data_IF_566635466496
#
_entry.id   IF_566635466496
#
_cell.length_a   1.000
_cell.length_b   1.000
_cell.length_c   1.000
_cell.angle_alpha   90.00
_cell.angle_beta   90.00
_cell.angle_gamma   90.00
#
_symmetry.space_group_name_H-M   'P 1'
#
loop_
_entity.id
_entity.type
_entity.pdbx_description
1 polymer ?
#
# COMPACT_ATOMS: atom_id res chain seq x y z
N UNK A 1 -23.68 19.51 16.60
CA UNK A 1 -23.10 18.42 17.74
C UNK A 1 -22.88 17.13 16.50
N UNK A 2 -22.11 16.90 14.80
CA UNK A 2 -22.12 15.85 14.44
C UNK A 2 -21.26 14.30 15.08
N UNK A 3 -22.37 13.54 15.11
CA UNK A 3 -22.36 12.14 16.04
C UNK A 3 -20.82 11.45 15.46
N UNK A 4 -19.88 11.63 15.92
CA UNK A 4 -19.04 10.79 15.19
C UNK A 4 -19.22 9.36 15.19
N UNK A 5 -19.35 8.56 13.91
CA UNK A 5 -19.83 7.90 12.99
C UNK A 5 -18.56 6.57 13.61
N UNK A 6 -17.43 7.26 13.91
CA UNK A 6 -16.31 6.88 13.63
C UNK A 6 -15.71 5.29 14.62
N UNK A 7 -16.82 4.66 14.93
CA UNK A 7 -16.55 3.15 15.76
C UNK A 7 -17.87 2.38 15.62
N UNK A 8 -18.83 2.63 14.82
CA UNK A 8 -20.13 1.87 14.86
C UNK A 8 -20.09 0.62 13.79
N UNK A 9 -20.14 -0.64 14.46
CA UNK A 9 -19.86 -1.44 13.60
C UNK A 9 -20.88 -1.50 12.56
N UNK A 10 -20.33 -2.18 11.43
CA UNK A 10 -21.27 -3.10 10.15
C UNK A 10 -22.80 -3.55 10.54
N UNK A 11 -23.79 -3.27 9.52
CA UNK A 11 -25.06 -4.33 10.38
C UNK A 11 -24.96 -5.24 8.73
N UNK A 12 -24.26 -4.65 7.41
CA UNK A 12 -24.39 -5.01 6.11
C UNK A 12 -22.92 -4.51 5.51
N UNK A 13 -22.46 -5.86 4.65
CA UNK A 13 -21.28 -5.65 4.37
C UNK A 13 -22.14 -5.43 2.20
N UNK A 14 -22.24 -4.62 1.35
CA UNK A 14 -22.65 -4.58 0.49
C UNK A 14 -21.35 -4.63 -0.37
N UNK A 15 -20.76 -5.36 -1.51
CA UNK A 15 -19.83 -5.63 -2.27
C UNK A 15 -20.27 -4.91 -3.59
N UNK A 16 -20.14 -4.74 -4.63
CA UNK A 16 -20.17 -3.91 -5.94
C UNK A 16 -18.61 -4.33 -6.61
N UNK A 17 -18.93 -5.31 -7.69
CA UNK A 17 -18.37 -5.99 -8.52
C UNK A 17 -18.08 -7.69 -8.07
N UNK A 18 -18.72 -8.35 -7.24
CA UNK A 18 -18.60 -9.55 -6.67
C UNK A 18 -17.76 -10.66 -7.27
N UNK A 19 -18.56 -10.40 -8.74
CA UNK A 19 -18.12 -11.20 -9.38
C UNK A 19 -16.41 -11.13 -10.14
N UNK A 20 -16.00 -10.09 -9.86
CA UNK A 20 -14.72 -9.46 -10.18
C UNK A 20 -13.55 -10.48 -10.05
N UNK A 21 -12.37 -10.25 -10.67
CA UNK A 21 -10.97 -10.71 -10.14
C UNK A 21 -10.70 -10.86 -9.12
N UNK A 22 -10.65 -9.07 -8.51
CA UNK A 22 -9.92 -8.89 -7.01
C UNK A 22 -11.21 -9.62 -6.13
N UNK A 23 -12.34 -10.18 -6.49
CA UNK A 23 -13.27 -10.44 -5.62
C UNK A 23 -12.76 -11.75 -5.25
N UNK A 24 -12.44 -12.65 -6.67
CA UNK A 24 -12.05 -13.79 -6.91
C UNK A 24 -10.73 -14.35 -6.12
N UNK A 25 -9.62 -13.29 -6.08
CA UNK A 25 -8.34 -13.62 -5.82
C UNK A 25 -8.12 -13.38 -4.14
N UNK A 26 -8.75 -12.38 -3.70
CA UNK A 26 -8.23 -11.67 -2.57
C UNK A 26 -9.58 -11.33 -1.77
N UNK A 27 -10.75 -11.22 -2.29
CA UNK A 27 -12.03 -10.50 -1.66
C UNK A 27 -12.79 -11.93 -0.80
N UNK A 28 -13.00 -13.03 -1.24
CA UNK A 28 -13.83 -14.20 -0.39
C UNK A 28 -13.04 -14.76 0.18
N UNK A 29 -11.49 -15.19 0.17
CA UNK A 29 -10.00 -15.81 1.10
C UNK A 29 -10.23 -14.67 2.16
N UNK A 30 -10.26 -13.37 2.01
CA UNK A 30 -10.35 -12.64 3.16
C UNK A 30 -11.34 -12.51 4.20
N UNK A 31 -12.40 -12.66 3.63
CA UNK A 31 -14.08 -12.97 3.90
C UNK A 31 -13.96 -14.52 4.86
N UNK A 32 -13.67 -15.36 4.02
CA UNK A 32 -13.21 -16.34 4.61
C UNK A 32 -12.64 -16.73 5.68
N UNK A 33 -11.36 -15.98 5.95
CA UNK A 33 -10.45 -16.03 7.21
C UNK A 33 -11.05 -15.12 8.16
N UNK A 34 -11.81 -14.06 7.86
CA UNK A 34 -12.45 -13.14 9.10
C UNK A 34 -13.59 -13.99 9.85
N UNK A 35 -14.66 -15.22 9.16
CA UNK A 35 -15.42 -16.03 9.45
C UNK A 35 -14.40 -16.88 10.27
N UNK A 36 -13.50 -18.00 9.63
CA UNK A 36 -13.00 -18.68 10.54
C UNK A 36 -12.26 -18.23 12.01
N UNK A 37 -11.93 -16.71 12.29
CA UNK A 37 -11.56 -16.06 13.23
C UNK A 37 -12.70 -15.42 14.25
N UNK A 38 -14.06 -15.74 13.45
CA UNK A 38 -14.88 -15.00 13.97
C UNK A 38 -15.21 -13.78 14.28
N UNK A 39 -14.73 -12.93 13.45
CA UNK A 39 -14.62 -12.02 13.14
C UNK A 39 -15.71 -11.07 11.96
N UNK A 40 -16.27 -11.83 11.55
CA UNK A 40 -17.10 -11.43 10.33
C UNK A 40 -18.61 -11.28 11.27
N UNK A 41 -19.07 -10.33 11.37
CA UNK A 41 -20.14 -10.18 12.34
C UNK A 41 -21.99 -9.83 11.87
N UNK A 42 -21.34 -9.31 10.24
CA UNK A 42 -22.81 -8.97 9.26
C UNK A 42 -22.96 -9.76 8.08
N UNK A 43 -24.58 -9.62 7.56
CA UNK A 43 -24.69 -10.49 6.30
C UNK A 43 -23.75 -9.63 5.52
N UNK A 44 -23.69 -10.25 4.09
CA UNK A 44 -22.67 -9.61 2.50
C UNK A 44 -24.02 -9.63 1.58
N UNK A 45 -24.06 -8.84 0.94
CA UNK A 45 -24.57 -8.58 -0.51
C UNK A 45 -24.07 -8.10 -1.25
N UNK A 46 -23.69 -9.28 -2.34
CA UNK A 46 -22.81 -9.56 -3.24
C UNK A 46 -23.63 -8.52 -4.62
N UNK A 47 -23.21 -7.56 -5.09
CA UNK A 47 -23.95 -6.71 -6.67
C UNK A 47 -22.84 -7.02 -7.63
N UNK A 48 -23.76 -7.27 -8.43
CA UNK A 48 -23.13 -7.73 -10.09
C UNK A 48 -23.88 -8.13 -11.39
N UNK A 49 -23.41 -7.11 -12.38
CA UNK A 49 -24.68 -7.99 -13.62
C UNK A 49 -24.65 -8.66 -13.99
N UNK A 50 -23.95 -9.91 -13.59
CA UNK A 50 -24.27 -11.44 -13.88
C UNK A 50 -25.13 -12.08 -13.37
N UNK A 51 -26.01 -12.97 -14.62
CA UNK A 51 -27.44 -13.44 -13.94
C UNK A 51 -27.14 -14.64 -12.67
N UNK A 52 -26.44 -14.60 -11.82
CA UNK A 52 -26.59 -15.26 -10.82
C UNK A 52 -27.65 -15.39 -9.75
N UNK A 53 -27.63 -16.96 -9.36
CA UNK A 53 -28.30 -16.96 -7.91
C UNK A 53 -27.52 -16.46 -6.71
N UNK A 54 -28.00 -16.83 -5.34
CA UNK A 54 -27.08 -16.97 -4.58
C UNK A 54 -26.73 -18.00 -4.13
N UNK A 55 -27.10 -19.44 -4.88
CA UNK A 55 -25.80 -20.44 -4.60
C UNK A 55 -25.36 -20.33 -5.39
N UNK A 56 -25.26 -19.63 -6.74
CA UNK A 56 -23.72 -19.40 -7.88
C UNK A 56 -22.78 -18.93 -7.33
N UNK A 57 -23.15 -18.08 -6.66
CA UNK A 57 -22.42 -17.17 -5.63
C UNK A 57 -21.75 -17.63 -4.79
N UNK A 58 -22.33 -19.00 -4.06
CA UNK A 58 -21.83 -20.01 -3.37
C UNK A 58 -20.89 -20.57 -3.15
N UNK A 59 -21.31 -21.01 -4.51
CA UNK A 59 -20.13 -22.24 -5.51
C UNK A 59 -18.63 -21.07 -6.13
N UNK A 60 -19.30 -19.88 -6.46
CA UNK A 60 -18.39 -19.20 -7.01
C UNK A 60 -17.56 -19.02 -5.47
N UNK A 61 -17.53 -18.69 -4.46
CA UNK A 61 -17.00 -18.09 -3.10
C UNK A 61 -16.16 -19.46 -2.92
N UNK A 62 -16.84 -20.37 -2.77
CA UNK A 62 -16.03 -21.57 -2.34
C UNK A 62 -14.48 -21.97 -3.43
N UNK A 63 -15.29 -21.84 -5.20
CA UNK A 63 -13.95 -22.04 -5.69
C UNK A 63 -12.95 -20.80 -5.97
N UNK A 64 -12.88 -20.00 -5.58
CA UNK A 64 -12.01 -19.01 -5.15
C UNK A 64 -11.15 -18.83 -4.43
N UNK A 65 -11.61 -19.24 -3.32
CA UNK A 65 -11.20 -19.83 -1.54
C UNK A 65 -10.11 -21.06 -2.20
N UNK A 66 -10.45 -22.26 -2.53
CA UNK A 66 -10.00 -23.39 -2.83
C UNK A 66 -8.87 -22.63 -4.00
N UNK A 67 -9.29 -22.30 -4.94
CA UNK A 67 -7.82 -21.50 -6.02
C UNK A 67 -6.95 -20.61 -5.72
N UNK A 68 -7.40 -20.21 -3.64
CA UNK A 68 -6.04 -19.40 -3.10
C UNK A 68 -5.61 -19.88 -2.62
N UNK A 69 -5.65 -21.45 -2.28
CA UNK A 69 -5.04 -22.64 -1.18
C UNK A 69 -5.13 -22.41 -0.33
N UNK A 70 -6.27 -21.82 0.27
CA UNK A 70 -6.50 -21.89 1.72
C UNK A 70 -7.29 -23.35 2.18
N UNK A 71 -7.23 -23.60 3.05
CA UNK A 71 -7.25 -25.32 3.60
C UNK A 71 -9.16 -24.66 4.07
N UNK A 72 -9.78 -25.63 3.73
CA UNK A 72 -11.28 -25.40 3.96
C UNK A 72 -11.52 -26.34 4.79
N UNK A 73 -12.23 -26.01 5.77
CA UNK A 73 -13.20 -26.24 6.83
C UNK A 73 -14.83 -26.15 6.46
N UNK A 74 -15.38 -27.02 6.09
CA UNK A 74 -17.07 -26.96 5.74
C UNK A 74 -17.92 -26.07 6.51
N UNK A 75 -17.50 -26.47 8.07
CA UNK A 75 -18.48 -25.74 9.10
C UNK A 75 -18.14 -24.22 8.94
N UNK A 76 -16.72 -23.89 8.56
CA UNK A 76 -16.68 -22.29 8.31
C UNK A 76 -17.02 -21.83 7.32
N UNK A 77 -17.28 -22.63 5.81
CA UNK A 77 -17.67 -22.03 4.71
C UNK A 77 -19.03 -22.55 4.86
N UNK A 78 -19.83 -23.49 5.41
CA UNK A 78 -21.31 -23.20 5.42
C UNK A 78 -21.87 -21.90 6.24
N UNK A 79 -21.36 -21.45 7.45
CA UNK A 79 -21.67 -20.16 8.44
C UNK A 79 -21.30 -18.98 7.00
N UNK A 80 -19.93 -19.06 6.75
CA UNK A 80 -20.09 -18.37 5.61
C UNK A 80 -20.95 -17.98 4.32
N UNK A 81 -21.04 -19.01 3.24
CA UNK A 81 -21.49 -19.15 2.44
C UNK A 81 -23.32 -18.77 3.36
N UNK A 82 -23.80 -19.16 4.42
CA UNK A 82 -25.55 -18.58 5.16
C UNK A 82 -25.45 -16.96 4.82
N UNK A 83 -24.30 -15.96 5.15
CA UNK A 83 -24.07 -14.61 4.98
C UNK A 83 -24.42 -14.33 3.71
N UNK A 84 -23.99 -14.88 2.37
CA UNK A 84 -24.14 -14.12 1.48
C UNK A 84 -25.24 -14.81 0.41
N UNK A 85 -25.79 -13.42 -0.11
CA UNK A 85 -26.85 -12.97 -1.07
C UNK A 85 -26.34 -12.16 -2.08
N UNK A 86 -27.21 -12.14 -3.21
CA UNK A 86 -26.86 -11.64 -4.45
C UNK A 86 -27.93 -10.70 -5.17
N UNK A 87 -27.33 -9.56 -5.44
CA UNK A 87 -28.61 -8.53 -6.21
C UNK A 87 -28.22 -8.29 -7.86
N UNK A 88 -28.58 -8.65 -8.49
CA UNK A 88 -28.22 -8.57 -9.81
C UNK A 88 -28.88 -7.55 -10.27
N UNK A 89 -28.19 -6.55 -11.29
CA UNK A 89 -28.51 -5.18 -11.80
C UNK A 89 -26.88 -4.76 -12.46
N UNK A 90 -27.46 -3.50 -13.12
CA UNK A 90 -26.58 -2.87 -13.84
C UNK A 90 -25.74 -1.68 -12.99
N UNK A 91 -25.15 -1.11 -12.67
CA UNK A 91 -25.34 0.00 -11.69
C UNK A 91 -25.68 1.25 -12.99
N UNK A 92 -26.14 1.28 -14.27
CA UNK A 92 -26.78 2.07 -14.91
C UNK A 92 -28.15 1.93 -14.38
N UNK A 93 -28.79 0.82 -14.09
CA UNK A 93 -30.37 0.67 -13.87
C UNK A 93 -30.87 1.36 -12.30
N UNK A 94 -31.58 2.23 -11.94
CA UNK A 94 -31.72 2.48 -10.92
C UNK A 94 -32.66 1.46 -10.10
N UNK A 95 -33.61 0.70 -10.65
CA UNK A 95 -33.69 -0.53 -10.49
C UNK A 95 -33.20 -1.45 -9.47
N UNK A 96 -31.62 -1.16 -9.91
CA UNK A 96 -30.78 -1.97 -9.06
C UNK A 96 -30.59 -1.97 -7.82
N UNK A 97 -30.30 -0.28 -7.78
CA UNK A 97 -30.67 0.50 -5.95
C UNK A 97 -31.81 0.01 -5.75
N UNK A 98 -32.80 0.23 -6.15
CA UNK A 98 -34.27 -0.23 -5.50
C UNK A 98 -34.22 -1.40 -5.42
N UNK A 99 -33.81 -2.45 -5.93
CA UNK A 99 -33.44 -3.74 -5.73
C UNK A 99 -32.50 -4.36 -3.99
N UNK A 100 -31.37 -3.11 -4.53
CA UNK A 100 -30.55 -3.04 -2.75
C UNK A 100 -31.23 -2.82 -2.17
N UNK A 101 -32.03 -1.12 -2.09
CA UNK A 101 -32.81 -0.73 -0.95
C UNK A 101 -33.57 -1.68 -0.36
N UNK A 102 -34.20 -2.71 -0.92
CA UNK A 102 -35.19 -3.98 -0.51
C UNK A 102 -34.26 -4.99 0.72
N UNK A 103 -33.35 -5.21 -0.57
CA UNK A 103 -32.09 -6.03 0.78
C UNK A 103 -31.59 -5.94 1.92
N UNK A 104 -31.31 -4.82 2.14
CA UNK A 104 -30.52 -4.01 2.68
C UNK A 104 -31.83 -3.36 3.96
N UNK A 105 -33.00 -3.32 3.84
CA UNK A 105 -34.09 -2.79 4.71
C UNK A 105 -33.87 -3.33 5.56
N UNK A 106 -33.52 -2.05 6.87
CA UNK A 106 -33.77 -2.18 8.19
C UNK A 106 -31.74 -1.68 8.39
N UNK A 107 -31.09 -2.00 8.11
CA UNK A 107 -29.53 -1.79 8.01
C UNK A 107 -29.75 -0.25 8.06
N UNK A 108 -28.75 0.29 9.28
CA UNK A 108 -28.49 2.03 8.98
C UNK A 108 -27.05 1.98 8.99
N UNK A 109 -25.98 1.08 9.16
CA UNK A 109 -24.93 1.16 9.14
C UNK A 109 -24.17 0.53 7.98
N UNK A 110 -24.65 0.30 6.65
CA UNK A 110 -24.12 -0.44 5.51
C UNK A 110 -22.74 -0.03 5.53
N UNK A 111 -21.67 -0.91 4.99
CA UNK A 111 -20.56 -0.44 3.96
C UNK A 111 -20.42 -1.20 3.13
N UNK A 112 -20.21 -0.08 1.85
CA UNK A 112 -20.66 -0.50 0.98
C UNK A 112 -19.04 -0.22 0.20
N UNK A 113 -18.56 -1.46 -0.22
CA UNK A 113 -17.34 -1.84 -0.75
C UNK A 113 -17.09 -1.73 -2.60
N UNK A 114 -16.87 -0.71 -3.06
CA UNK A 114 -16.28 -0.58 -4.52
C UNK A 114 -15.35 -1.44 -5.18
N UNK A 115 -15.12 -2.70 -5.38
CA UNK A 115 -14.41 -3.45 -6.43
C UNK A 115 -14.25 -3.22 -7.76
N UNK A 116 -14.93 -1.98 -8.60
CA UNK A 116 -14.80 -1.74 -9.55
C UNK A 116 -14.57 -0.84 -10.07
N UNK A 117 -14.55 -0.61 -11.28
CA UNK A 117 -13.90 0.55 -12.13
C UNK A 117 -13.67 1.94 -11.57
N UNK A 118 -12.73 2.78 -11.04
CA UNK A 118 -12.95 3.82 -10.85
C UNK A 118 -13.81 4.92 -11.52
N UNK A 119 -14.45 4.60 -12.80
CA UNK A 119 -15.29 5.53 -13.67
C UNK A 119 -16.64 5.20 -12.74
N UNK A 120 -16.96 4.56 -12.39
CA UNK A 120 -18.47 3.74 -12.23
C UNK A 120 -19.11 4.17 -10.29
N UNK A 121 -16.95 4.95 -9.86
CA UNK A 121 -17.64 5.16 -8.49
C UNK A 121 -18.56 5.98 -8.40
N UNK A 122 -19.07 7.15 -9.15
CA UNK A 122 -19.70 8.71 -8.61
C UNK A 122 -20.85 7.79 -9.14
N UNK A 123 -21.24 7.52 -10.06
CA UNK A 123 -22.22 6.68 -10.40
C UNK A 123 -22.92 5.65 -9.66
N UNK A 124 -22.38 4.60 -8.77
CA UNK A 124 -23.01 3.88 -7.84
C UNK A 124 -23.37 4.76 -6.73
N UNK A 125 -22.34 6.16 -5.95
CA UNK A 125 -22.42 6.88 -5.00
C UNK A 125 -24.17 7.85 -5.21
N UNK A 126 -23.83 8.18 -6.68
CA UNK A 126 -25.42 9.03 -7.31
C UNK A 126 -26.43 7.56 -6.74
N UNK A 127 -26.41 6.58 -7.52
CA UNK A 127 -27.65 5.68 -6.95
C UNK A 127 -27.91 4.86 -5.51
N UNK A 128 -26.63 4.84 -4.96
CA UNK A 128 -26.96 4.70 -3.55
C UNK A 128 -28.01 5.94 -2.81
N UNK A 129 -27.31 7.39 -3.14
CA UNK A 129 -27.66 8.41 -2.57
C UNK A 129 -28.93 8.74 -3.10
N UNK A 130 -29.44 8.16 -4.15
CA UNK A 130 -31.01 8.42 -4.69
C UNK A 130 -31.95 7.88 -3.83
N UNK A 131 -31.41 6.04 -3.46
CA UNK A 131 -32.61 5.54 -2.81
C UNK A 131 -32.17 5.38 -1.02
N UNK A 132 -31.43 6.82 -0.92
CA UNK A 132 -31.08 6.99 0.72
C UNK A 132 -30.57 6.41 1.53
N UNK A 133 -29.42 5.44 0.76
CA UNK A 133 -28.69 4.39 1.32
C UNK A 133 -27.09 4.82 1.88
N UNK A 134 -26.96 6.21 1.24
CA UNK A 134 -25.59 6.94 1.84
C UNK A 134 -25.99 7.21 3.17
N UNK A 135 -26.88 7.64 4.36
CA UNK A 135 -26.98 7.59 5.20
C UNK A 135 -26.50 6.84 6.23
N UNK A 136 -25.85 7.41 7.19
CA UNK A 136 -24.47 6.70 8.10
C UNK A 136 -23.79 5.35 8.10
N UNK A 137 -23.74 5.28 6.29
CA UNK A 137 -23.03 4.19 5.24
C UNK A 137 -21.68 4.89 5.63
N UNK A 138 -20.53 3.89 5.53
CA UNK A 138 -19.45 3.92 4.81
C UNK A 138 -19.16 3.20 3.67
N UNK A 139 -18.53 4.04 2.42
CA UNK A 139 -18.05 3.46 0.87
C UNK A 139 -16.57 3.35 1.18
N UNK A 140 -16.04 2.27 0.79
CA UNK A 140 -14.63 1.49 0.35
C UNK A 140 -14.82 1.65 -0.74
N UNK A 141 -13.44 2.64 -1.59
CA UNK A 141 -13.04 2.74 -2.41
C UNK A 141 -11.76 1.90 -3.19
N UNK A 142 -11.17 1.19 -4.15
CA UNK A 142 -10.53 0.86 -4.27
C UNK A 142 -9.53 1.93 -5.71
N UNK A 143 -8.15 1.58 -5.22
CA UNK A 143 -7.14 2.41 -6.14
C UNK A 143 -7.81 2.44 -7.83
N UNK A 144 -7.04 3.30 -8.40
CA UNK A 144 -6.89 4.62 -8.66
C UNK A 144 -7.23 5.23 -8.17
N UNK A 145 -7.27 6.48 -7.21
CA UNK A 145 -7.92 7.90 -6.74
C UNK A 145 -7.44 8.98 -7.66
N UNK A 146 -7.72 9.04 -9.22
CA UNK A 146 -7.58 9.85 -10.37
C UNK A 146 -6.25 9.48 -10.77
N UNK A 147 -5.95 9.83 -11.57
CA UNK A 147 -4.27 9.39 -12.36
C UNK A 147 -3.61 11.16 -12.76
N UNK A 148 -3.68 11.80 -11.62
CA UNK A 148 -2.82 13.27 -11.83
C UNK A 148 -3.75 13.67 -10.81
N UNK A 149 -3.32 15.43 -10.28
CA UNK A 149 -4.05 15.92 -8.93
C UNK A 149 -5.37 16.15 -9.73
N UNK A 150 -5.37 16.96 -10.47
CA UNK A 150 -6.68 17.76 -11.38
C UNK A 150 -7.86 16.31 -11.21
N UNK A 151 -7.56 14.91 -12.08
CA UNK A 151 -8.80 14.06 -11.67
C UNK A 151 -8.74 13.54 -10.08
N UNK A 152 -7.51 13.64 -9.45
CA UNK A 152 -7.75 13.35 -7.95
C UNK A 152 -8.93 13.91 -7.37
N UNK A 153 -8.84 15.75 -8.06
CA UNK A 153 -9.51 16.47 -6.89
C UNK A 153 -11.11 16.45 -7.65
N UNK A 154 -10.86 16.18 -8.74
CA UNK A 154 -12.59 15.96 -9.50
C UNK A 154 -13.20 15.00 -9.28
N UNK A 155 -12.64 13.53 -8.75
CA UNK A 155 -13.56 12.22 -8.36
C UNK A 155 -13.52 12.60 -7.36
N UNK A 156 -12.80 13.41 -5.78
CA UNK A 156 -12.98 13.61 -4.54
C UNK A 156 -14.37 14.75 -4.23
N UNK A 157 -14.14 15.84 -5.43
CA UNK A 157 -15.61 16.64 -5.31
C UNK A 157 -16.66 15.94 -5.93
N UNK A 158 -16.81 15.12 -6.89
CA UNK A 158 -18.22 14.45 -7.04
C UNK A 158 -18.46 13.53 -5.99
N UNK A 159 -17.93 12.83 -5.37
CA UNK A 159 -17.67 11.80 -4.47
C UNK A 159 -18.45 12.44 -2.90
N UNK A 160 -17.75 13.84 -2.59
CA UNK A 160 -17.93 14.67 -1.27
C UNK A 160 -19.44 15.78 -1.42
N UNK A 161 -19.48 15.18 -2.68
CA UNK A 161 -21.50 15.92 -3.09
C UNK A 161 -22.11 14.86 -2.47
N UNK A 162 -21.62 13.49 -1.90
CA UNK A 162 -22.96 12.75 -1.91
C UNK A 162 -22.70 12.49 0.01
N UNK A 163 -21.34 12.22 0.59
CA UNK A 163 -20.87 11.78 1.04
C UNK A 163 -19.68 12.48 2.08
N UNK A 164 -20.01 12.38 3.49
CA UNK A 164 -18.94 12.87 4.25
C UNK A 164 -17.29 12.32 4.13
N UNK A 165 -16.37 12.97 4.62
CA UNK A 165 -14.94 12.33 4.67
C UNK A 165 -14.98 11.16 5.67
N UNK A 166 -15.39 11.02 6.31
CA UNK A 166 -15.35 10.55 7.67
C UNK A 166 -16.35 8.60 6.75
N UNK A 167 -17.28 9.25 5.61
CA UNK A 167 -17.89 8.33 5.14
C UNK A 167 -16.59 7.54 4.04
N UNK A 168 -15.86 8.42 3.62
CA UNK A 168 -14.76 7.81 2.25
C UNK A 168 -13.81 6.93 2.83
N UNK A 169 -13.83 5.76 2.63
CA UNK A 169 -12.75 4.75 2.93
C UNK A 169 -11.62 4.26 1.65
N UNK A 170 -10.65 5.01 1.63
CA UNK A 170 -9.92 4.95 0.52
C UNK A 170 -8.76 3.40 0.83
N UNK A 171 -8.82 2.55 -0.11
CA UNK A 171 -7.93 1.17 0.02
C UNK A 171 -6.91 1.83 -0.38
N UNK A 172 -5.31 1.74 0.56
CA UNK A 172 -4.48 1.14 0.17
C UNK A 172 -3.95 0.18 0.91
N UNK A 173 -3.38 -0.84 -0.13
CA UNK A 173 -3.12 -2.33 0.53
C UNK A 173 -1.78 -2.69 1.41
N UNK A 174 -1.49 -1.62 0.60
CA UNK A 174 0.35 -1.59 1.51
C UNK A 174 0.13 -1.21 2.80
N UNK A 175 -0.86 -0.29 2.96
CA UNK A 175 -1.37 0.41 4.52
C UNK A 175 -1.81 -0.69 5.18
N UNK A 176 -2.57 -1.40 5.11
CA UNK A 176 -3.26 -2.76 5.32
C UNK A 176 -1.79 -3.86 5.58
N UNK A 177 -0.61 -3.70 5.22
CA UNK A 177 0.10 -4.59 5.47
C UNK A 177 0.66 -4.63 7.16
N UNK A 178 0.68 -5.67 7.78
CA UNK A 178 0.94 -5.14 9.32
C UNK A 178 2.55 -4.63 9.05
N UNK A 179 3.49 -4.66 8.54
CA UNK A 179 5.23 -4.28 8.63
C UNK A 179 4.94 -2.92 8.35
N UNK A 180 3.57 -2.04 7.99
CA UNK A 180 3.45 -0.49 7.74
C UNK A 180 3.27 -0.46 9.26
N UNK A 181 2.66 -0.91 9.71
CA UNK A 181 2.47 -0.40 11.18
C UNK A 181 3.39 -0.99 12.37
N UNK A 182 4.00 -1.83 12.09
CA UNK A 182 5.18 -2.12 12.78
C UNK A 182 6.38 -0.80 12.79
N UNK A 183 6.50 -0.12 12.50
CA UNK A 183 7.50 1.02 11.87
C UNK A 183 6.90 1.52 13.04
N UNK A 184 6.14 2.24 13.48
CA UNK A 184 5.78 3.23 14.65
C UNK A 184 5.69 2.44 15.60
N UNK A 185 4.99 1.44 16.02
CA UNK A 185 5.37 0.69 17.35
C UNK A 185 6.84 0.11 17.49
N UNK A 186 7.79 -0.01 16.42
CA UNK A 186 9.47 0.03 16.37
C UNK A 186 9.82 1.20 16.97
N UNK A 187 9.70 2.02 15.85
CA UNK A 187 9.90 3.94 16.69
C UNK A 187 9.75 4.21 17.99
N UNK A 188 8.24 3.78 18.13
CA UNK A 188 7.96 4.87 19.22
C UNK A 188 7.62 4.11 20.60
N UNK A 189 7.53 2.84 20.74
CA UNK A 189 7.67 2.11 21.58
C UNK A 189 9.25 1.31 22.20
N UNK A 190 10.36 1.59 21.49
CA UNK A 190 11.53 1.56 21.53
C UNK A 190 12.38 2.38 22.20
N UNK A 191 12.54 2.67 23.10
CA UNK A 191 13.47 4.15 23.88
C UNK A 191 15.39 4.66 23.43
N UNK A 192 15.39 3.04 22.70
CA UNK A 192 16.51 2.82 22.28
C UNK A 192 16.92 3.95 20.89
N UNK A 193 15.62 3.63 19.88
CA UNK A 193 15.53 4.00 18.58
C UNK A 193 14.94 5.35 18.52
N UNK A 194 13.97 5.82 19.05
CA UNK A 194 13.57 7.28 19.22
C UNK A 194 14.61 8.35 19.28
N UNK A 195 15.76 8.19 19.76
CA UNK A 195 16.62 9.06 19.92
C UNK A 195 17.69 9.36 18.99
N UNK A 196 17.88 8.75 18.32
CA UNK A 196 18.77 8.25 16.76
C UNK A 196 17.49 8.48 15.08
N UNK A 197 16.47 8.60 15.60
CA UNK A 197 15.57 8.75 14.80
C UNK A 197 15.46 10.21 14.28
N UNK A 198 16.63 10.86 13.77
CA UNK A 198 16.53 12.02 13.05
C UNK A 198 18.15 12.40 12.25
N UNK A 199 17.99 13.93 11.76
CA UNK A 199 19.02 14.19 10.82
C UNK A 199 20.29 14.23 11.81
N UNK A 200 20.51 14.47 12.78
CA UNK A 200 21.66 14.35 13.28
C UNK A 200 22.58 12.87 13.39
N UNK A 201 21.84 11.92 12.71
CA UNK A 201 22.05 10.39 13.29
C UNK A 201 21.56 9.70 12.09
N UNK A 202 20.97 10.13 11.10
CA UNK A 202 20.84 9.22 9.94
C UNK A 202 21.43 10.10 8.94
N UNK A 203 22.01 9.51 7.61
CA UNK A 203 22.62 9.98 6.49
C UNK A 203 21.52 9.46 5.49
N UNK A 204 21.13 8.84 5.31
CA UNK A 204 19.56 8.85 4.14
C UNK A 204 18.93 7.73 4.49
N UNK A 205 18.29 7.73 3.79
CA UNK A 205 16.71 6.54 4.00
C UNK A 205 16.89 6.14 2.27
N UNK A 206 16.30 5.19 2.19
CA UNK A 206 16.75 3.98 0.80
C UNK A 206 15.49 3.28 0.72
N UNK A 207 14.28 3.30 -0.13
CA UNK A 207 13.14 2.31 -0.15
C UNK A 207 13.19 1.56 -1.51
N UNK A 208 13.14 0.29 -1.79
CA UNK A 208 13.35 -0.27 -2.34
C UNK A 208 12.00 -0.83 -2.87
N UNK A 209 11.45 -1.13 -3.87
CA UNK A 209 10.50 -1.85 -4.02
C UNK A 209 10.65 -2.79 -5.58
N UNK A 210 11.49 -3.91 -5.66
CA UNK A 210 11.33 -4.45 -6.45
C UNK A 210 10.41 -5.69 -6.81
N UNK A 211 10.23 -5.77 -8.05
CA UNK A 211 9.78 -7.00 -8.43
C UNK A 211 10.37 -7.57 -9.73
N UNK A 212 10.31 -9.29 -9.68
CA UNK A 212 11.38 -10.16 -10.26
C UNK A 212 10.82 -10.38 -11.61
N UNK A 213 8.95 -9.95 -11.80
CA UNK A 213 8.35 -10.29 -13.25
C UNK A 213 8.33 -8.94 -13.83
N UNK A 214 7.94 -9.40 -15.11
CA UNK A 214 7.09 -8.26 -16.12
C UNK A 214 5.74 -7.88 -16.06
N UNK A 215 5.66 -7.34 -16.90
CA UNK A 215 4.55 -6.69 -17.20
C UNK A 215 3.06 -7.67 -17.74
N UNK A 216 3.39 -8.97 -18.25
CA UNK A 216 3.27 -9.84 -18.96
C UNK A 216 1.76 -9.80 -19.93
N UNK A 217 0.90 -10.31 -19.20
CA UNK A 217 -0.53 -9.77 -20.81
C UNK A 217 -0.59 -8.47 -19.96
N UNK A 218 -0.80 -7.96 -19.07
CA UNK A 218 -1.54 -6.71 -18.70
C UNK A 218 -1.36 -5.47 -18.96
N UNK A 219 -0.50 -4.97 -20.78
CA UNK A 219 0.12 -4.23 -20.76
C UNK A 219 -0.88 -3.25 -20.99
N UNK A 220 -2.26 -3.50 -21.93
CA UNK A 220 -3.15 -2.15 -21.78
C UNK A 220 -3.12 -1.77 -20.82
N UNK A 221 -4.01 -2.41 -19.45
CA UNK A 221 -3.74 -1.45 -18.14
C UNK A 221 -2.33 -1.04 -17.04
N UNK A 222 -1.37 -1.40 -17.64
CA UNK A 222 0.13 -0.70 -16.98
C UNK A 222 0.57 0.39 -18.33
N UNK A 223 0.48 0.22 -19.59
CA UNK A 223 1.14 0.71 -20.31
C UNK A 223 0.49 2.48 -19.96
N UNK A 224 -1.14 2.69 -19.68
CA UNK A 224 -1.41 4.31 -19.10
C UNK A 224 -1.02 4.59 -18.31
N UNK A 225 -0.55 3.88 -17.23
CA UNK A 225 -0.17 3.80 -15.68
C UNK A 225 1.27 4.50 -15.46
N UNK A 226 1.99 3.20 -15.76
CA UNK A 226 3.59 3.41 -15.98
C UNK A 226 4.00 3.12 -13.56
N UNK A 227 5.31 2.77 -13.33
CA UNK A 227 5.48 2.61 -12.01
C UNK A 227 5.63 3.76 -10.98
N UNK A 228 5.73 4.59 -11.89
CA UNK A 228 5.54 6.12 -10.52
C UNK A 228 4.00 6.54 -10.12
N UNK A 229 3.23 5.86 -10.75
CA UNK A 229 1.29 6.23 -10.50
C UNK A 229 1.14 4.86 -9.66
N UNK A 230 1.72 3.63 -10.15
CA UNK A 230 1.26 2.64 -9.78
C UNK A 230 1.68 2.03 -8.52
N UNK A 231 2.69 2.33 -8.41
CA UNK A 231 3.46 2.16 -6.70
C UNK A 231 4.03 3.28 -5.76
N UNK A 232 4.76 4.28 -6.51
CA UNK A 232 5.29 5.37 -5.78
C UNK A 232 4.15 6.56 -5.52
N UNK A 233 3.69 6.87 -6.17
CA UNK A 233 2.48 8.17 -6.05
C UNK A 233 1.74 7.53 -4.81
N UNK A 234 1.28 6.70 -4.72
CA UNK A 234 0.72 5.55 -3.10
C UNK A 234 1.36 5.08 -1.93
N UNK A 235 1.68 3.54 -2.30
CA UNK A 235 2.73 2.81 -1.44
C UNK A 235 3.88 3.17 -1.21
N UNK A 236 4.90 3.92 -2.24
CA UNK A 236 5.83 4.09 -1.13
C UNK A 236 5.94 5.88 -0.28
N UNK A 237 4.94 6.33 -1.51
CA UNK A 237 4.67 7.76 -0.36
C UNK A 237 4.73 7.65 1.09
N UNK A 238 3.30 6.56 1.13
CA UNK A 238 2.73 6.38 2.43
C UNK A 238 4.24 5.46 3.09
N UNK A 239 4.68 4.52 2.73
CA UNK A 239 5.81 3.96 3.73
C UNK A 239 7.06 5.08 4.15
N UNK A 240 7.37 6.09 3.05
CA UNK A 240 7.88 7.25 3.65
C UNK A 240 7.46 8.05 4.75
N UNK A 241 6.09 8.22 4.30
CA UNK A 241 5.59 8.83 5.72
C UNK A 241 5.53 8.35 7.13
N UNK A 242 5.55 7.00 7.12
CA UNK A 242 5.38 6.46 8.39
C UNK A 242 6.52 6.50 8.75
N UNK A 243 7.93 6.11 8.22
CA UNK A 243 9.12 6.49 8.48
C UNK A 243 9.69 7.96 8.86
N UNK A 244 8.37 8.62 8.76
CA UNK A 244 9.36 10.07 8.76
C UNK A 244 8.31 11.05 9.61
N UNK A 245 7.31 10.18 10.12
CA UNK A 245 6.38 11.05 10.39
C UNK A 245 6.79 11.40 12.32
N UNK A 246 6.24 12.43 12.59
CA UNK A 246 6.38 12.07 14.62
C UNK A 246 5.04 11.40 14.67
N UNK A 247 5.62 10.89 16.03
CA UNK A 247 4.45 10.41 16.67
C UNK A 247 3.56 11.22 17.12
N UNK A 248 1.61 10.58 17.22
CA UNK A 248 0.47 10.65 16.91
C UNK A 248 0.70 11.99 18.40
N UNK A 249 -0.33 12.41 19.11
CA UNK A 249 -0.72 12.81 19.82
C UNK A 249 -1.84 12.67 20.48
N UNK A 250 -2.71 11.37 19.71
CA UNK A 250 -3.76 11.35 19.85
C UNK A 250 -4.04 9.56 19.44
N UNK A 251 -4.86 8.65 19.83
CA UNK A 251 -4.78 7.83 19.47
C UNK A 251 -6.28 7.57 18.18
N UNK A 252 -6.62 8.31 17.84
CA UNK A 252 -7.99 8.25 16.72
C UNK A 252 -7.48 8.24 15.58
N UNK A 253 -7.89 7.92 14.34
CA UNK A 253 -7.38 7.91 13.30
C UNK A 253 -7.09 9.10 12.62
N UNK A 254 -7.59 10.28 13.05
CA UNK A 254 -7.32 11.66 12.62
C UNK A 254 -5.65 11.77 12.87
N UNK A 255 -5.80 11.94 14.03
CA UNK A 255 -4.23 12.26 14.68
C UNK A 255 -3.13 11.38 13.98
N UNK A 256 -3.18 9.92 13.60
CA UNK A 256 -2.42 9.22 12.88
C UNK A 256 -2.22 9.45 11.31
N UNK A 257 -3.22 10.15 10.99
CA UNK A 257 -3.62 10.30 9.44
C UNK A 257 -2.86 12.37 9.50
N UNK A 258 -3.21 12.91 10.12
CA UNK A 258 -2.11 14.33 10.43
C UNK A 258 -0.86 13.74 10.62
N UNK A 259 0.03 13.31 10.76
CA UNK A 259 1.35 13.08 11.22
C UNK A 259 1.86 12.51 10.03
N UNK A 260 1.00 12.03 8.96
CA UNK A 260 1.41 11.54 7.81
C UNK A 260 1.21 12.80 7.26
N UNK A 261 0.53 13.43 6.72
CA UNK A 261 -0.35 14.77 6.25
C UNK A 261 1.16 15.79 6.21
N UNK A 262 0.88 16.45 7.62
CA UNK A 262 2.32 16.95 8.41
C UNK A 262 3.57 16.49 7.35
N UNK A 263 4.36 15.34 7.16
CA UNK A 263 4.95 14.75 6.40
C UNK A 263 5.08 15.72 4.89
N UNK A 264 4.08 14.68 4.16
CA UNK A 264 3.40 15.00 2.69
C UNK A 264 3.42 16.65 2.38
N UNK A 265 3.16 17.58 3.32
CA UNK A 265 3.72 19.06 3.55
C UNK A 265 4.47 19.40 3.41
N UNK A 266 5.50 18.78 4.16
CA UNK A 266 7.04 19.19 4.24
C UNK A 266 8.05 18.62 3.43
N UNK A 267 7.24 17.65 2.04
CA UNK A 267 8.05 17.47 1.43
C UNK A 267 7.38 18.25 -0.04
N UNK A 268 9.01 19.10 -0.59
CA UNK A 268 8.88 19.68 -1.74
C UNK A 268 8.29 19.36 -3.30
N UNK A 269 7.86 19.65 -4.57
CA UNK A 269 7.25 19.41 -5.81
C UNK A 269 8.64 18.64 -5.74
N UNK A 270 8.58 17.52 -6.76
CA UNK A 270 9.96 16.39 -6.59
C UNK A 270 10.40 17.03 -8.04
N UNK A 271 11.82 17.37 -8.09
CA UNK A 271 12.48 17.65 -8.72
C UNK A 271 12.86 16.70 -9.76
N UNK A 272 12.28 16.53 -11.06
CA UNK A 272 12.45 15.97 -12.21
C UNK A 272 14.22 15.80 -13.15
N UNK A 273 15.34 16.34 -12.02
CA UNK A 273 16.26 16.45 -12.40
C UNK A 273 16.40 15.79 -11.22
N UNK A 274 16.60 15.03 -10.09
CA UNK A 274 16.14 13.73 -9.49
C UNK A 274 15.50 12.69 -9.86
N UNK A 275 15.03 12.32 -10.68
CA UNK A 275 14.27 11.42 -10.89
C UNK A 275 14.43 10.55 -12.31
N UNK A 276 14.59 9.35 -12.53
CA UNK A 276 15.35 8.61 -13.30
C UNK A 276 13.60 7.63 -13.47
N UNK A 277 13.66 7.59 -14.81
CA UNK A 277 12.73 6.77 -15.70
C UNK A 277 13.57 5.46 -16.04
N UNK A 278 12.94 4.18 -15.93
CA UNK A 278 13.42 3.46 -16.63
C UNK A 278 12.63 2.22 -17.36
N UNK A 279 12.76 1.92 -18.72
CA UNK A 279 12.04 0.65 -19.62
C UNK A 279 12.50 -0.45 -19.75
N UNK A 280 12.59 -1.44 -19.30
CA UNK A 280 13.16 -2.79 -19.22
C UNK A 280 13.23 -3.68 -20.57
N UNK A 281 14.24 -3.83 -21.22
CA UNK A 281 14.41 -4.61 -22.10
C UNK A 281 13.40 -5.75 -22.74
N UNK A 282 12.68 -5.63 -23.57
CA UNK A 282 11.57 -6.51 -23.93
C UNK A 282 9.87 -6.16 -23.68
N UNK A 283 9.89 -4.60 -22.84
CA UNK A 283 7.93 -4.48 -22.63
C UNK A 283 7.75 -3.87 -23.73
N UNK A 284 8.70 -3.46 -24.54
CA UNK A 284 7.58 -3.09 -26.14
C UNK A 284 6.85 -3.96 -26.71
N UNK A 285 7.21 -5.19 -26.63
CA UNK A 285 6.54 -6.33 -27.22
C UNK A 285 5.88 -6.88 -26.43
N UNK A 286 5.30 -6.76 -24.70
CA UNK A 286 4.11 -6.89 -24.62
C UNK A 286 2.90 -6.85 -24.64
N UNK A 287 2.07 -7.55 -25.29
CA UNK A 287 0.74 -7.74 -25.48
C UNK A 287 -0.40 -6.62 -24.74
N UNK A 288 -0.36 -5.27 -25.81
CA UNK A 288 -1.04 -4.42 -25.38
C UNK A 288 -0.48 -3.12 -24.91
N UNK A 289 1.00 -3.14 -25.21
CA UNK A 289 1.55 -1.83 -25.12
C UNK A 289 1.90 -1.21 -26.28
N UNK A 290 1.28 -0.26 -26.02
CA UNK A 290 1.62 0.75 -27.83
C UNK A 290 2.88 0.79 -28.40
N UNK A 291 3.54 0.61 -29.47
CA UNK A 291 4.39 0.97 -30.00
C UNK A 291 5.15 2.57 -29.74
N UNK A 292 6.57 1.77 -29.28
CA UNK A 292 6.91 2.99 -28.95
C UNK A 292 6.69 3.93 -27.61
N UNK A 293 6.20 3.16 -26.71
CA UNK A 293 5.58 3.70 -25.69
C UNK A 293 6.99 4.22 -25.15
N UNK A 294 7.05 5.32 -24.12
CA UNK A 294 7.50 5.90 -23.07
C UNK A 294 7.29 5.45 -21.86
N UNK A 295 5.95 4.81 -21.20
CA UNK A 295 5.91 4.34 -20.23
C UNK A 295 6.92 3.57 -19.46
N UNK A 296 7.36 4.26 -17.64
CA UNK A 296 8.29 3.87 -17.59
C UNK A 296 8.17 2.28 -16.18
N UNK A 297 8.73 1.53 -16.47
CA UNK A 297 8.93 0.15 -15.65
C UNK A 297 9.60 0.17 -14.46
N UNK A 298 10.20 1.31 -14.36
CA UNK A 298 11.25 1.67 -13.70
C UNK A 298 11.20 3.29 -12.84
N UNK A 299 11.22 3.22 -11.78
CA UNK A 299 11.53 4.74 -11.41
C UNK A 299 12.54 4.74 -10.34
N UNK A 300 13.87 5.55 -10.50
CA UNK A 300 14.88 6.31 -9.35
C UNK A 300 14.19 7.47 -9.15
N UNK A 301 14.06 7.94 -7.99
CA UNK A 301 13.84 9.40 -7.45
C UNK A 301 14.82 9.22 -6.14
N UNK A 302 14.72 10.98 -5.94
CA UNK A 302 15.26 11.70 -4.69
C UNK A 302 14.71 12.51 -4.04
N UNK A 303 13.83 12.45 -2.65
CA UNK A 303 13.19 13.57 -2.66
C UNK A 303 14.04 13.78 -0.83
N UNK A 304 13.14 14.81 -0.35
CA UNK A 304 13.58 15.45 0.57
C UNK A 304 12.80 15.84 1.67
N UNK A 305 12.45 15.81 2.78
CA UNK A 305 11.34 16.28 3.64
C UNK A 305 11.85 17.73 4.73
N UNK A 306 11.22 18.48 4.40
CA UNK A 306 12.05 19.93 4.91
C UNK A 306 11.14 20.14 6.53
N UNK A 307 11.60 19.89 6.85
CA UNK A 307 11.19 19.56 8.45
C UNK A 307 12.21 19.71 9.43
N UNK A 308 12.12 20.16 10.65
CA UNK A 308 13.37 20.18 12.03
C UNK A 308 14.13 18.89 12.03
N UNK A 309 13.73 17.40 11.97
CA UNK A 309 13.68 15.66 11.97
C UNK A 309 14.62 16.15 10.80
N UNK A 310 14.15 16.14 9.44
CA UNK A 310 15.07 15.32 8.20
C UNK A 310 15.60 16.29 7.18
N UNK A 311 15.33 17.51 7.86
CA UNK A 311 16.81 18.69 6.92
C UNK A 311 17.33 18.30 6.76
N UNK A 312 18.02 18.16 5.32
CA UNK A 312 19.48 17.54 4.73
C UNK A 312 19.53 16.11 4.73
N UNK A 313 18.68 15.42 4.79
CA UNK A 313 18.42 13.71 4.46
C UNK A 313 17.57 13.47 3.44
N UNK A 314 18.16 13.19 2.50
CA UNK A 314 17.48 12.14 1.14
C UNK A 314 16.64 11.51 1.26
N UNK A 315 15.96 11.01 1.22
CA UNK A 315 14.93 10.01 0.75
C UNK A 315 15.22 9.81 -0.44
N UNK A 316 15.70 8.33 -0.91
CA UNK A 316 16.03 7.76 -1.93
C UNK A 316 14.92 6.63 -2.34
N UNK A 317 14.46 6.65 -3.15
CA UNK A 317 13.20 5.55 -3.51
C UNK A 317 13.55 4.92 -4.83
N UNK A 318 14.15 3.68 -5.42
CA UNK A 318 14.02 2.77 -6.24
C UNK A 318 12.98 1.56 -6.43
N UNK A 319 11.84 1.62 -7.11
CA UNK A 319 11.22 0.97 -7.46
C UNK A 319 10.51 0.27 -9.14
N UNK A 320 10.48 -0.90 -9.58
CA UNK A 320 10.85 -1.60 -10.79
C UNK A 320 10.20 -3.52 -10.94
N UNK A 321 9.89 -3.02 -12.35
CA UNK A 321 9.93 -4.41 -12.93
C UNK A 321 10.86 -5.29 -13.77
N UNK A 322 10.86 -6.65 -13.28
CA UNK A 322 11.76 -7.06 -14.10
C UNK A 322 13.71 -6.84 -12.93
N UNK A 323 13.18 -6.73 -11.93
CA UNK A 323 14.41 -6.25 -11.11
C UNK A 323 14.60 -7.90 -10.82
N UNK A 324 15.74 -8.32 -10.40
CA UNK A 324 16.08 -9.03 -9.92
C UNK A 324 15.77 -10.48 -8.52
N UNK A 325 14.84 -9.88 -7.81
CA UNK A 325 14.76 -10.40 -6.78
C UNK A 325 13.35 -9.33 -6.41
N UNK A 326 12.26 -10.33 -5.74
CA UNK A 326 10.46 -9.40 -5.43
C UNK A 326 10.67 -9.49 -3.92
N UNK A 327 11.32 -7.97 -3.55
CA UNK A 327 11.17 -7.60 -2.02
C UNK A 327 10.85 -5.92 -2.35
N UNK A 328 9.56 -5.50 -0.98
CA UNK A 328 9.92 -4.31 -0.79
C UNK A 328 10.84 -3.87 0.97
N UNK A 329 11.56 -3.39 0.91
CA UNK A 329 11.91 -2.57 1.98
C UNK A 329 12.61 -1.28 1.89
N UNK A 330 12.63 -0.83 3.40
CA UNK A 330 12.96 0.04 4.19
C UNK A 330 14.38 0.06 4.73
N UNK A 331 15.23 0.93 3.96
CA UNK A 331 17.00 1.18 4.57
C UNK A 331 17.37 2.58 5.17
N UNK A 332 17.28 2.80 6.23
CA UNK A 332 17.86 3.57 6.94
C UNK A 332 19.48 3.87 7.28
N UNK A 333 20.48 4.27 6.72
CA UNK A 333 21.68 4.09 6.85
C UNK A 333 22.20 5.20 7.97
N UNK A 334 22.37 4.73 9.02
CA UNK A 334 23.52 5.80 9.96
C UNK A 334 24.32 6.64 9.64
N UNK A 335 24.76 7.57 9.99
CA UNK A 335 26.15 8.50 9.71
C UNK A 335 27.19 7.90 10.42
N UNK A 336 28.11 7.87 9.78
CA UNK A 336 29.79 6.90 10.17
C UNK A 336 29.77 7.52 11.49
N UNK A 337 30.47 6.50 12.15
CA UNK A 337 31.01 6.98 14.17
C UNK A 337 32.43 7.56 13.04
N UNK A 338 32.82 8.64 14.23
CA UNK A 338 34.58 9.00 14.51
C UNK A 338 34.99 8.20 14.57
N UNK A 339 36.49 8.38 13.91
CA UNK A 339 37.80 7.36 13.84
C UNK A 339 38.09 6.88 15.13
N UNK A 340 38.00 5.66 15.02
CA UNK A 340 38.53 5.03 16.42
C UNK A 340 39.79 4.71 17.12
N UNK A 341 40.06 5.66 18.42
CA UNK A 341 41.64 5.41 18.44
C UNK A 341 42.40 4.18 18.63
N UNK A 342 41.44 3.35 18.90
CA UNK A 342 41.93 1.88 19.56
C UNK A 342 42.09 0.92 18.52
N UNK A 343 41.48 1.59 17.11
CA UNK A 343 41.21 0.40 15.57
C UNK A 343 42.21 1.41 14.84
N UNK A 344 43.05 2.21 14.54
CA UNK A 344 43.98 3.31 13.83
C UNK A 344 43.78 3.12 11.96
N UNK A 345 43.78 1.86 11.79
CA UNK A 345 43.34 1.30 10.06
C UNK A 345 42.09 0.82 9.83
N UNK A 346 41.34 0.94 11.01
CA UNK A 346 40.09 0.64 10.60
C UNK A 346 38.89 1.96 10.45
N UNK A 347 38.09 1.74 9.54
CA UNK A 347 36.80 3.19 9.14
C UNK A 347 35.48 2.12 9.57
N UNK A 348 35.09 2.41 10.11
CA UNK A 348 34.03 1.95 10.48
C UNK A 348 33.31 2.38 9.29
N UNK A 349 32.31 1.33 8.60
CA UNK A 349 31.10 1.39 7.98
C UNK A 349 29.70 1.86 9.01
N UNK A 350 28.68 2.60 7.94
CA UNK A 350 27.65 2.83 8.75
C UNK A 350 26.81 2.04 9.25
N UNK A 351 26.16 2.25 10.72
CA UNK A 351 25.14 1.05 10.86
C UNK A 351 24.12 1.41 10.37
N UNK A 352 23.18 0.64 10.03
CA UNK A 352 21.79 0.47 9.17
C UNK A 352 21.09 -0.56 9.88
N UNK A 353 19.58 0.07 9.88
CA UNK A 353 18.51 -0.47 10.07
C UNK A 353 17.58 -0.85 8.58
N UNK A 354 17.23 -1.77 8.84
CA UNK A 354 16.57 -2.73 7.90
C UNK A 354 15.29 -3.41 8.21
N UNK A 355 14.34 -2.72 7.29
CA UNK A 355 12.69 -3.26 7.33
C UNK A 355 12.44 -4.00 6.41
N UNK A 356 12.40 -4.96 5.90
CA UNK A 356 11.60 -5.88 5.17
C UNK A 356 9.95 -5.88 5.33
N UNK A 357 9.31 -5.40 3.96
CA UNK A 357 7.74 -5.36 3.97
C UNK A 357 7.50 -6.23 3.30
N UNK A 358 7.92 -6.79 2.66
CA UNK A 358 7.46 -7.88 1.61
C UNK A 358 8.90 -8.86 1.03
N UNK A 359 8.48 -9.60 0.39
CA UNK A 359 8.06 -10.98 1.80
C UNK A 359 8.86 -11.50 2.97
N UNK A 360 8.09 -11.93 3.79
CA UNK A 360 8.80 -12.50 4.66
C UNK A 360 9.22 -11.39 6.13
N UNK A 361 8.27 -10.83 6.45
CA UNK A 361 8.40 -9.74 7.16
C UNK A 361 9.25 -9.77 8.39
N UNK A 362 10.35 -8.81 8.27
CA UNK A 362 11.57 -8.36 9.81
C UNK A 362 12.03 -7.22 9.41
N UNK A 363 13.08 -7.43 10.56
CA UNK A 363 13.74 -6.01 11.00
C UNK A 363 15.16 -6.86 11.13
N UNK A 364 16.23 -6.17 10.45
CA UNK A 364 17.60 -6.48 10.64
C UNK A 364 18.35 -5.33 11.55
N UNK A 365 19.12 -5.27 12.14
CA UNK A 365 20.10 -4.45 12.67
C UNK A 365 21.55 -4.43 12.17
N UNK A 366 22.33 -3.89 11.30
CA UNK A 366 23.71 -4.03 10.86
C UNK A 366 24.65 -3.31 11.11
N UNK A 367 25.50 -3.85 12.34
CA UNK A 367 26.44 -3.09 13.58
C UNK A 367 27.01 -3.30 13.27
N UNK A 368 28.50 -2.91 14.06
CA UNK A 368 29.95 -3.28 13.94
C UNK A 368 30.31 -4.30 15.05
N UNK A 369 31.08 -5.06 15.01
CA UNK A 369 31.01 -6.22 15.99
C UNK A 369 32.60 -6.52 15.84
N UNK A 370 33.97 -6.37 16.72
CA UNK A 370 34.75 -6.88 16.98
C UNK A 370 34.81 -8.62 16.04
N UNK A 371 36.25 -8.76 15.70
CA UNK A 371 36.42 -10.10 14.73
C UNK A 371 37.14 -10.45 15.76
N UNK A 372 37.34 -11.91 16.19
CA UNK A 372 37.48 -12.71 17.21
C UNK A 372 39.06 -12.58 16.98
N UNK A 373 39.86 -12.70 17.82
CA UNK A 373 41.32 -12.81 17.53
C UNK A 373 42.08 -11.46 16.91
N UNK A 374 41.26 -10.80 15.76
CA UNK A 374 42.22 -9.39 15.36
C UNK A 374 41.61 -8.05 16.16
N UNK A 375 42.53 -6.68 15.60
CA UNK A 375 42.43 -6.04 15.94
C UNK A 375 41.45 -5.11 15.13
N UNK A 376 40.74 -5.70 14.11
CA UNK A 376 39.46 -5.33 13.39
C UNK A 376 37.92 -5.69 13.20
N UNK A 377 37.48 -4.98 13.00
CA UNK A 377 35.84 -5.41 13.11
C UNK A 377 35.28 -5.68 11.85
N UNK A 378 33.82 -6.00 11.46
CA UNK A 378 33.08 -6.31 11.09
C UNK A 378 31.64 -6.08 10.76
N UNK A 379 30.68 -5.94 9.87
CA UNK A 379 29.68 -5.90 9.88
C UNK A 379 28.51 -6.80 10.47
N UNK A 380 27.87 -7.12 11.44
CA UNK A 380 27.01 -8.28 11.76
C UNK A 380 25.62 -8.05 11.56
N UNK A 381 24.67 -9.09 11.04
CA UNK A 381 23.54 -8.83 10.95
C UNK A 381 22.71 -9.50 12.64
N UNK A 382 21.84 -8.64 13.13
CA UNK A 382 20.71 -9.02 13.88
C UNK A 382 19.25 -9.15 13.19
N UNK A 383 18.91 -10.25 12.87
CA UNK A 383 17.69 -10.36 12.79
C UNK A 383 16.62 -10.69 13.46
N UNK A 384 15.66 -10.26 13.01
CA UNK A 384 14.30 -10.63 14.09
C UNK A 384 13.13 -10.70 12.83
N UNK A 385 12.62 -12.04 12.98
CA UNK A 385 11.72 -12.04 11.75
C UNK A 385 10.54 -12.29 12.54
N UNK A 386 9.51 -11.55 12.30
CA UNK A 386 8.38 -11.13 12.77
C UNK A 386 7.35 -12.33 13.28
N UNK A 387 6.89 -13.01 12.15
CA UNK A 387 6.12 -14.42 12.07
C UNK A 387 6.85 -15.54 12.89
N UNK A 388 8.05 -15.61 12.40
CA UNK A 388 8.70 -16.41 13.84
C UNK A 388 8.49 -16.17 15.32
N UNK A 389 8.52 -14.75 15.69
CA UNK A 389 8.86 -14.30 17.12
C UNK A 389 6.77 -14.06 17.35
N UNK A 390 5.96 -13.61 16.23
CA UNK A 390 4.46 -13.06 17.11
C UNK A 390 3.73 -13.94 16.09
N UNK A 391 3.71 -14.72 15.29
CA UNK A 391 2.46 -15.40 14.44
C UNK A 391 2.66 -14.83 13.14
N UNK A 392 1.41 -15.28 12.31
CA UNK A 392 0.84 -15.38 11.10
C UNK A 392 -0.08 -13.91 11.61
N UNK A 393 0.28 -13.09 10.57
CA UNK A 393 -0.20 -11.86 10.33
C UNK A 393 -1.40 -11.83 9.75
N UNK A 394 -2.62 -11.20 9.55
CA UNK A 394 -3.72 -10.80 8.85
C UNK A 394 -2.94 -10.26 7.55
N UNK A 395 -4.19 -11.23 6.38
CA UNK A 395 -3.38 -10.49 5.35
C UNK A 395 -4.07 -8.89 5.16
N UNK A 396 -3.67 -7.96 4.03
CA UNK A 396 -4.10 -6.62 3.97
C UNK A 396 -5.66 -6.41 3.47
N UNK A 397 -6.42 -7.25 2.90
CA UNK A 397 -7.57 -7.35 2.61
C UNK A 397 -8.25 -7.68 3.88
N UNK A 398 -7.95 -8.59 4.48
CA UNK A 398 -8.39 -9.23 5.53
C UNK A 398 -8.83 -8.13 6.71
N UNK A 399 -7.45 -7.74 6.97
CA UNK A 399 -7.08 -6.34 8.02
C UNK A 399 -7.98 -5.63 7.69
N UNK A 400 -7.74 -4.85 5.87
CA UNK A 400 -8.39 -3.61 5.93
C UNK A 400 -10.26 -3.65 5.65
N UNK A 401 -10.20 -4.74 5.24
CA UNK A 401 -11.91 -5.31 5.36
C UNK A 401 -12.65 -5.11 6.87
N UNK A 402 -12.14 -5.91 7.71
CA UNK A 402 -12.12 -5.97 9.27
C UNK A 402 -12.25 -4.31 9.45
N UNK A 403 -11.55 -3.66 9.63
CA UNK A 403 -11.40 -2.56 9.75
C UNK A 403 -12.52 -1.48 9.24
N UNK A 404 -12.92 -1.83 8.14
CA UNK A 404 -13.82 -0.71 7.09
C UNK A 404 -15.31 -1.44 7.96
N UNK A 405 -15.26 -2.75 8.54
CA UNK A 405 -17.07 -3.22 9.31
C UNK A 405 -16.68 -2.44 10.34
N UNK A 406 -15.61 -2.57 11.48
CA UNK A 406 -15.63 -2.03 12.39
C UNK A 406 -15.85 -0.59 12.72
N UNK A 407 -15.54 0.31 11.48
CA UNK A 407 -15.47 1.90 11.90
C UNK A 407 -13.88 2.53 12.07
N UNK A 408 -12.88 1.47 11.91
CA UNK A 408 -11.93 2.35 12.32
C UNK A 408 -11.20 2.72 10.57
N UNK A 409 -11.19 4.22 10.88
CA UNK A 409 -10.25 4.50 9.27
C UNK A 409 -8.93 4.50 9.62
N UNK A 410 -8.59 4.08 10.06
CA UNK A 410 -6.84 4.74 10.54
C UNK A 410 -5.56 3.98 9.26
N UNK A 411 -6.35 3.15 8.63
CA UNK A 411 -5.26 2.13 7.68
C UNK A 411 -5.89 2.77 6.38
N UNK A 412 -6.77 3.85 6.31
CA UNK A 412 -7.72 4.60 5.07
C UNK A 412 -7.19 5.85 4.61
N UNK A 413 -7.00 6.28 3.38
CA UNK A 413 -6.56 7.60 2.89
C UNK A 413 -7.27 8.51 3.21
N UNK A 414 -6.80 9.64 3.48
CA UNK A 414 -7.59 10.32 3.78
C UNK A 414 -7.45 11.07 2.63
N UNK A 415 -8.62 12.48 1.86
CA UNK A 415 -8.61 13.62 1.04
C UNK A 415 -7.12 14.12 0.97
N UNK A 416 -6.76 14.83 1.49
CA UNK A 416 -5.61 15.78 1.88
C UNK A 416 -4.66 14.71 1.48
N UNK A 417 -4.15 13.46 2.05
CA UNK A 417 -2.96 12.82 1.71
C UNK A 417 -2.89 12.27 0.54
N UNK A 418 -4.20 12.10 -0.35
CA UNK A 418 -4.24 12.11 -1.70
C UNK A 418 -3.95 12.81 -2.32
N UNK A 419 -4.14 14.14 -2.36
CA UNK A 419 -3.75 15.73 -2.87
C UNK A 419 -2.11 15.71 -2.71
N UNK A 420 -1.82 15.74 -1.38
CA UNK A 420 -0.53 16.08 -1.10
C UNK A 420 0.33 14.89 -1.74
N UNK A 421 0.40 13.53 -2.15
CA UNK A 421 1.29 12.96 -2.60
C UNK A 421 0.84 13.29 -4.33
N UNK A 422 -0.29 13.26 -4.66
CA UNK A 422 -0.26 13.85 -6.14
C UNK A 422 0.36 14.89 -6.30
N UNK A 423 0.05 16.54 -5.57
CA UNK A 423 1.30 17.51 -5.57
C UNK A 423 2.52 17.16 -5.73
N UNK A 424 3.05 16.24 -5.02
CA UNK A 424 4.72 15.65 -4.69
C UNK A 424 5.14 15.48 -6.03
N UNK A 425 4.63 14.20 -6.97
CA UNK A 425 5.00 13.41 -7.71
C UNK A 425 4.16 14.79 -9.33
N UNK A 426 3.90 15.39 -9.54
CA UNK A 426 3.02 16.05 -10.19
C UNK A 426 4.06 16.39 -11.66
N UNK A 427 4.72 17.35 -11.07
CA UNK A 427 6.17 17.84 -11.81
C UNK A 427 6.49 16.66 -12.47
N UNK A 428 6.39 15.65 -12.04
CA UNK A 428 7.52 14.14 -13.10
C UNK A 428 6.37 13.92 -13.74
N UNK A 429 5.32 14.43 -13.82
CA UNK A 429 4.18 13.57 -14.96
C UNK A 429 3.75 15.10 -16.25
N UNK A 430 4.45 15.81 -15.45
CA UNK A 430 4.50 16.99 -16.92
C UNK A 430 5.70 17.05 -17.28
N UNK A 431 6.91 16.96 -17.03
CA UNK A 431 7.92 16.81 -16.88
C UNK A 431 8.56 15.48 -17.43
N UNK A 432 7.94 14.42 -17.97
CA UNK A 432 8.78 13.12 -18.19
C UNK A 432 9.97 13.36 -19.17
N UNK A 433 11.27 12.78 -18.68
CA UNK A 433 12.61 12.39 -19.36
C UNK A 433 12.58 11.64 -20.13
N UNK A 434 13.14 10.85 -20.96
CA UNK A 434 13.24 9.36 -21.90
C UNK A 434 13.24 8.58 -21.21
N UNK A 435 12.99 6.93 -20.60
CA UNK A 435 13.11 5.72 -19.92
C UNK A 435 14.52 5.28 -20.45
N UNK A 436 15.56 5.36 -19.68
CA UNK A 436 16.61 4.55 -19.80
C UNK A 436 16.56 3.26 -19.67
N UNK A 437 16.91 2.42 -20.79
CA UNK A 437 16.86 1.12 -20.97
C UNK A 437 17.84 0.24 -20.11
N UNK A 438 17.63 -1.01 -19.30
CA UNK A 438 17.86 -1.88 -18.60
C UNK A 438 17.59 -2.93 -19.36
N UNK A 439 18.53 -3.92 -18.49
CA UNK A 439 18.26 -5.20 -18.92
C UNK A 439 17.04 -6.38 -17.82
N UNK A 440 16.64 -6.83 -18.19
CA UNK A 440 15.88 -8.23 -16.93
C UNK A 440 16.88 -8.11 -16.42
N UNK A 441 16.14 -8.57 -15.37
CA UNK A 441 16.90 -9.24 -13.97
C UNK A 441 18.32 -8.20 -13.62
N UNK A 442 18.54 -7.16 -13.52
CA UNK A 442 19.26 -6.07 -13.13
C UNK A 442 18.66 -5.23 -12.62
N UNK A 443 19.47 -4.64 -11.71
CA UNK A 443 19.04 -3.24 -10.45
C UNK A 443 18.82 -1.68 -11.36
N UNK A 444 18.05 -2.07 -12.50
CA UNK A 444 17.46 -0.79 -13.20
C UNK A 444 18.65 -0.21 -14.09
N UNK A 445 18.22 0.93 -14.54
CA UNK A 445 19.14 2.03 -14.99
C UNK A 445 20.52 2.29 -14.68
N UNK A 446 21.05 2.88 -15.23
CA UNK A 446 22.85 3.00 -14.85
C UNK A 446 22.46 4.74 -14.06
N UNK A 447 21.29 5.22 -14.21
CA UNK A 447 20.86 6.77 -13.85
C UNK A 447 20.25 6.67 -12.44
N UNK A 448 19.75 5.32 -12.08
CA UNK A 448 19.79 5.16 -10.35
C UNK A 448 20.60 5.26 -9.61
N UNK A 449 21.89 4.59 -10.40
CA UNK A 449 22.65 4.32 -8.90
C UNK A 449 23.77 5.86 -9.33
N UNK A 450 23.54 7.05 -10.38
CA UNK A 450 23.89 8.38 -10.20
C UNK A 450 23.82 9.22 -9.36
N UNK A 451 22.15 8.57 -9.14
CA UNK A 451 21.25 9.47 -8.37
C UNK A 451 22.01 9.56 -6.70
N UNK A 452 22.12 8.29 -6.17
CA UNK A 452 23.14 8.39 -5.33
C UNK A 452 24.07 8.95 -4.80
N UNK A 453 24.73 9.63 -5.78
CA UNK A 453 26.18 9.90 -5.57
C UNK A 453 26.40 10.86 -4.71
N UNK A 454 27.38 10.44 -3.43
CA UNK A 454 27.84 11.91 -2.64
C UNK A 454 27.08 10.93 -1.58
N UNK A 455 26.16 9.92 -1.43
CA UNK A 455 25.86 9.32 -0.23
C UNK A 455 26.19 7.77 -0.20
N UNK A 456 25.85 7.19 0.86
CA UNK A 456 26.00 5.70 1.01
C UNK A 456 25.27 5.02 -0.56
N UNK A 457 26.02 4.32 -1.44
CA UNK A 457 25.16 3.76 -2.65
C UNK A 457 24.20 2.64 -2.15
N UNK A 458 23.27 2.02 -3.29
CA UNK A 458 22.61 1.11 -3.35
C UNK A 458 22.81 -0.03 -2.70
N UNK A 459 22.53 -0.82 -1.53
CA UNK A 459 22.53 -1.45 -1.33
C UNK A 459 21.98 -3.01 -1.61
N UNK A 460 22.44 -4.07 -1.40
CA UNK A 460 21.35 -5.40 -1.81
C UNK A 460 20.81 -5.53 -0.94
N UNK A 461 19.47 -5.84 -1.68
CA UNK A 461 18.46 -5.78 -0.28
C UNK A 461 18.83 -7.12 0.78
N UNK A 462 17.95 -7.00 2.20
CA UNK A 462 18.35 -7.87 2.93
C UNK A 462 17.11 -9.29 2.66
N UNK A 463 17.41 -10.27 1.89
CA UNK A 463 16.21 -11.37 1.45
C UNK A 463 16.07 -12.80 2.07
N UNK A 464 14.94 -12.91 2.54
CA UNK A 464 14.66 -14.27 2.94
C UNK A 464 15.67 -15.20 2.50
N UNK A 465 15.81 -15.88 3.88
CA UNK A 465 17.03 -17.08 3.76
C UNK A 465 16.31 -18.41 2.28
N UNK A 466 16.81 -18.30 1.96
CA UNK A 466 16.53 -19.62 0.26
C UNK A 466 16.46 -20.41 1.64
N UNK A 467 15.26 -21.28 1.25
CA UNK A 467 15.44 -22.70 2.03
C UNK A 467 16.07 -23.78 0.90
N UNK A 468 16.94 -24.30 1.34
CA UNK A 468 17.81 -25.28 0.82
C UNK A 468 16.63 -25.95 0.01
N UNK A 469 17.26 -25.98 -1.31
CA UNK A 469 16.09 -27.36 -2.20
C UNK A 469 16.21 -28.60 -1.98
#
# INVERSE_FOLDING_TARGET
MASNSSNVPADVLVIFGISGDLARKMTFRSLYRLERRKLLTCPIVGVARDGWSDDALRDHARAAIEAAGEPLDESVLARFAARLSYVQGDYADPETFHRLARAVNGMRHPVFYLEIPPSLFARVVEGLAGVGLTKGARVVVEKPFGHDLASARALNAELRQLLDEDQLLRIDHFLGKEPAMDIQFLRFANSVFEPVWNRDHISCVQITMAEDFGVEDRGHFYDPVGALRDVVQNHLLQLLALVASEPPSAADADALRDRRVDVFRAIPDADPAHYVRGQYEGYLQVPGVRPRSRTETFVGLRLEVENWRWSGVPFFIRAGKSLPERVTEIRIVFKRPPRLAFAERFVPEPDQWILRIDPSPGVNFRIQAKQPGKQDTQLVDLDLLFEAALGEAPEPYERLLSDAMQGNASLFTREDSVEETWRIVQPLLEAPSDPERYRQGTWGPAGASKLVAGYPRWHEPWLPARSPD
#
